data_IF_682036506981
#
_entry.id   IF_682036506981
#
_cell.length_a   1.000
_cell.length_b   1.000
_cell.length_c   1.000
_cell.angle_alpha   90.00
_cell.angle_beta   90.00
_cell.angle_gamma   90.00
#
_symmetry.space_group_name_H-M   'P 1'
#
loop_
_entity.id
_entity.type
_entity.pdbx_description
1 polymer ?
#
# COMPACT_ATOMS: atom_id res chain seq x y z
N UNK A 1 19.82 45.06 45.97
CA UNK A 1 19.46 44.14 45.08
C UNK A 1 19.53 42.66 45.58
N UNK A 2 18.39 41.17 45.45
CA UNK A 2 18.49 40.73 45.59
C UNK A 2 18.98 39.55 44.87
N UNK A 3 19.92 38.68 44.45
CA UNK A 3 20.32 38.23 43.27
C UNK A 3 20.12 36.83 43.10
N UNK A 4 19.35 37.22 42.24
CA UNK A 4 18.57 35.95 41.75
C UNK A 4 19.84 34.64 41.30
N UNK A 5 19.28 33.64 42.24
CA UNK A 5 19.99 32.23 42.35
C UNK A 5 20.65 32.11 40.88
N UNK A 6 21.66 31.84 40.69
CA UNK A 6 22.27 31.28 39.12
C UNK A 6 21.35 30.14 38.86
N UNK A 7 20.96 29.29 39.91
CA UNK A 7 19.89 28.05 39.81
C UNK A 7 18.86 27.80 39.05
N UNK A 8 18.23 28.79 39.40
CA UNK A 8 17.12 29.35 38.58
C UNK A 8 17.13 29.91 37.16
N UNK A 9 18.04 30.19 36.73
CA UNK A 9 18.50 30.42 35.38
C UNK A 9 18.84 29.33 34.36
N UNK A 10 19.42 28.67 34.80
CA UNK A 10 19.86 26.93 34.81
C UNK A 10 18.87 26.32 34.38
N UNK A 11 17.65 26.18 35.82
CA UNK A 11 16.42 25.49 35.65
C UNK A 11 15.68 25.74 34.68
N UNK A 12 15.41 27.15 34.19
CA UNK A 12 14.52 27.56 33.07
C UNK A 12 15.50 27.13 31.93
N UNK A 13 16.74 27.15 32.02
CA UNK A 13 17.38 26.78 30.41
C UNK A 13 17.51 25.38 29.74
N UNK A 14 17.34 24.42 31.05
CA UNK A 14 17.06 22.98 30.73
C UNK A 14 15.69 22.56 30.17
N UNK A 15 14.69 23.47 30.83
CA UNK A 15 13.57 23.29 30.64
C UNK A 15 12.89 23.39 29.35
N UNK A 16 13.40 24.96 29.02
CA UNK A 16 13.29 24.98 27.22
C UNK A 16 14.12 24.41 26.25
N UNK A 17 15.17 23.72 26.46
CA UNK A 17 15.47 23.02 25.70
C UNK A 17 14.73 21.44 25.40
N UNK A 18 14.50 20.76 26.53
CA UNK A 18 13.31 19.94 26.65
C UNK A 18 11.99 20.02 26.02
N UNK A 19 11.47 21.05 26.27
CA UNK A 19 10.51 21.38 25.34
C UNK A 19 10.68 21.54 23.75
N UNK A 20 12.12 22.22 23.82
CA UNK A 20 11.74 22.17 22.20
C UNK A 20 12.25 20.42 21.39
N UNK A 21 13.03 19.78 22.22
CA UNK A 21 13.34 18.67 21.47
C UNK A 21 11.99 17.69 21.73
N UNK A 22 11.25 17.64 22.50
CA UNK A 22 10.04 17.41 23.09
C UNK A 22 9.09 17.42 21.63
N UNK A 23 9.09 18.81 21.56
CA UNK A 23 7.73 19.41 20.19
C UNK A 23 8.23 18.85 18.91
N UNK A 24 10.16 18.76 18.49
CA UNK A 24 10.54 17.96 17.24
C UNK A 24 10.48 16.68 16.99
N UNK A 25 10.38 16.26 18.43
CA UNK A 25 10.33 14.52 18.77
C UNK A 25 8.72 14.48 18.05
N UNK A 26 7.90 14.94 18.83
CA UNK A 26 6.44 14.69 18.36
C UNK A 26 5.91 15.02 17.06
N UNK A 27 7.13 16.23 16.02
CA UNK A 27 6.43 16.66 15.27
C UNK A 27 7.20 15.31 13.50
N UNK A 28 8.38 14.79 14.35
CA UNK A 28 9.16 13.73 13.61
C UNK A 28 8.12 12.84 13.75
N UNK A 29 7.03 12.47 14.69
CA UNK A 29 6.41 11.08 15.07
C UNK A 29 5.08 11.35 14.32
N UNK A 30 4.51 12.28 13.61
CA UNK A 30 3.20 12.74 13.39
C UNK A 30 3.98 12.12 11.82
N UNK A 31 5.15 12.86 11.47
CA UNK A 31 5.37 12.86 9.82
C UNK A 31 5.97 11.36 9.79
N UNK A 32 6.51 10.76 10.46
CA UNK A 32 6.51 9.27 10.41
C UNK A 32 4.98 8.07 11.10
N UNK A 33 4.22 8.75 10.89
CA UNK A 33 3.04 8.18 11.24
C UNK A 33 1.93 8.63 9.88
N UNK A 34 2.41 9.68 9.31
CA UNK A 34 1.67 9.97 8.02
C UNK A 34 2.20 9.26 6.74
N UNK A 35 3.41 8.70 6.79
CA UNK A 35 4.13 7.48 6.22
C UNK A 35 3.32 6.20 6.49
N UNK A 36 2.88 6.02 7.80
CA UNK A 36 2.59 4.40 8.16
C UNK A 36 1.22 4.41 8.55
N UNK A 37 0.36 5.86 8.01
CA UNK A 37 -1.18 6.27 8.59
C UNK A 37 -2.19 6.13 7.48
N UNK A 38 -2.23 5.98 6.43
CA UNK A 38 -3.64 6.04 5.78
C UNK A 38 -4.16 4.77 6.08
N UNK A 39 -4.61 4.27 7.60
CA UNK A 39 -5.40 4.05 7.76
C UNK A 39 -6.70 4.95 8.09
N UNK A 40 -6.71 5.49 6.90
CA UNK A 40 -8.67 6.26 7.27
C UNK A 40 -9.59 4.86 7.53
N UNK A 41 -10.66 4.84 8.62
CA UNK A 41 -11.38 3.87 8.91
C UNK A 41 -12.17 4.25 8.13
N UNK A 42 -12.13 2.97 6.83
CA UNK A 42 -12.95 2.22 5.67
C UNK A 42 -14.40 2.42 6.17
N UNK A 43 -15.17 3.52 6.49
CA UNK A 43 -16.66 3.47 6.35
C UNK A 43 -16.51 2.63 4.55
N UNK A 44 -17.57 1.18 4.53
CA UNK A 44 -17.26 1.08 3.25
C UNK A 44 -17.91 1.24 2.87
N UNK A 45 -17.56 2.05 1.95
CA UNK A 45 -17.63 2.85 0.37
C UNK A 45 -17.06 1.83 -0.24
N UNK A 46 -18.27 0.83 -0.96
CA UNK A 46 -17.61 -0.44 -2.00
C UNK A 46 -16.60 0.30 -3.24
N UNK A 47 -15.24 0.67 -3.35
CA UNK A 47 -14.35 1.29 -3.60
C UNK A 47 -14.62 0.32 -5.12
N UNK A 48 -14.59 0.91 -5.85
CA UNK A 48 -15.00 0.59 -7.35
C UNK A 48 -13.60 -0.07 -7.76
N UNK A 49 -12.33 0.50 -7.27
CA UNK A 49 -10.96 0.25 -7.57
C UNK A 49 -10.45 -0.14 -6.36
N UNK A 50 -9.44 -1.20 -6.22
CA UNK A 50 -8.60 -2.06 -5.31
C UNK A 50 -7.38 -1.17 -5.56
N UNK A 51 -6.58 -0.76 -4.82
CA UNK A 51 -5.21 -0.84 -4.80
C UNK A 51 -4.43 -2.46 -4.71
N UNK A 52 -3.34 -2.57 -5.12
CA UNK A 52 -2.55 -3.85 -5.09
C UNK A 52 -2.49 -4.46 -3.49
N UNK A 53 -2.64 -3.56 -2.57
CA UNK A 53 -2.51 -4.23 -1.25
C UNK A 53 -3.82 -4.87 -0.96
N UNK A 54 -4.97 -4.50 -1.33
CA UNK A 54 -6.37 -4.22 -0.88
C UNK A 54 -6.65 -5.44 -1.96
N UNK A 55 -6.08 -5.45 -3.31
CA UNK A 55 -6.18 -6.60 -4.50
C UNK A 55 -5.77 -8.09 -3.58
N UNK A 56 -4.75 -7.96 -2.82
CA UNK A 56 -3.88 -8.89 -2.70
C UNK A 56 -4.62 -9.65 -0.88
N UNK A 57 -5.26 -8.51 -0.18
CA UNK A 57 -6.32 -9.04 0.67
C UNK A 57 -7.49 -9.27 0.25
N UNK A 58 -8.16 -9.42 -0.73
CA UNK A 58 -9.53 -9.52 -1.42
C UNK A 58 -9.40 -11.00 -1.76
N UNK A 59 -7.94 -11.36 -2.55
CA UNK A 59 -8.08 -12.39 -3.03
C UNK A 59 -7.23 -14.05 -1.88
N UNK A 60 -7.05 -12.96 -0.86
CA UNK A 60 -6.46 -14.16 0.23
C UNK A 60 -4.86 -14.20 0.05
N UNK A 61 -4.31 -13.44 -1.03
CA UNK A 61 -3.02 -13.73 -1.20
C UNK A 61 -1.79 -12.80 -1.13
N UNK A 62 -0.92 -13.09 -1.49
CA UNK A 62 0.30 -12.23 -0.91
C UNK A 62 0.26 -11.16 -2.63
N UNK A 63 1.05 -9.86 -1.99
CA UNK A 63 0.94 -8.58 -3.33
C UNK A 63 2.00 -9.41 -4.28
N UNK A 64 3.06 -10.09 -3.99
CA UNK A 64 3.76 -11.11 -4.60
C UNK A 64 3.39 -12.25 -5.95
N UNK A 65 2.33 -12.81 -5.30
CA UNK A 65 1.34 -13.72 -6.34
C UNK A 65 0.68 -12.98 -7.42
N UNK A 66 -0.12 -11.78 -6.49
CA UNK A 66 -0.68 -10.87 -7.71
C UNK A 66 0.13 -10.40 -8.60
N UNK A 67 1.27 -10.02 -8.07
CA UNK A 67 2.07 -9.19 -9.10
C UNK A 67 2.73 -10.43 -9.79
N UNK A 68 3.14 -12.34 -9.61
CA UNK A 68 3.70 -12.59 -10.11
C UNK A 68 2.36 -13.22 -11.15
N UNK A 69 0.84 -13.01 -11.12
CA UNK A 69 -0.05 -13.58 -11.91
C UNK A 69 -0.10 -12.18 -13.22
N UNK A 70 0.18 -11.21 -12.62
CA UNK A 70 -0.16 -9.71 -13.59
C UNK A 70 1.07 -9.63 -14.62
N UNK A 71 2.39 -10.26 -14.33
CA UNK A 71 3.73 -10.48 -15.13
C UNK A 71 3.28 -11.50 -16.08
N UNK A 72 2.60 -12.67 -15.42
CA UNK A 72 2.29 -13.63 -16.54
C UNK A 72 1.58 -13.79 -17.67
N UNK A 73 0.79 -13.00 -16.98
CA UNK A 73 -0.26 -12.41 -18.55
C UNK A 73 0.24 -11.90 -19.44
N UNK A 74 1.19 -10.76 -18.29
CA UNK A 74 1.41 -9.84 -19.77
C UNK A 74 3.00 -10.66 -20.61
N UNK A 75 3.17 -11.59 -19.65
CA UNK A 75 4.27 -12.48 -20.66
C UNK A 75 3.97 -13.15 -22.07
N UNK A 76 2.89 -13.37 -21.45
CA UNK A 76 2.03 -14.18 -22.41
C UNK A 76 1.42 -13.59 -23.65
N UNK A 77 1.26 -12.30 -23.28
CA UNK A 77 0.26 -11.48 -24.46
C UNK A 77 1.78 -11.05 -25.22
N UNK A 78 2.61 -10.75 -24.58
CA UNK A 78 3.60 -10.02 -25.80
C UNK A 78 4.48 -11.73 -26.22
N UNK A 79 4.62 -12.67 -26.37
CA UNK A 79 4.91 -13.59 -27.01
C UNK A 79 3.74 -14.40 -28.10
N UNK A 80 2.50 -14.09 -27.24
CA UNK A 80 1.36 -14.99 -28.68
C UNK A 80 0.91 -13.65 -29.40
N UNK A 81 0.64 -12.76 -29.06
CA UNK A 81 -0.01 -11.55 -29.33
C UNK A 81 -1.72 -11.84 -29.33
N UNK A 82 -2.48 -12.81 -28.44
CA UNK A 82 -3.49 -13.19 -28.09
C UNK A 82 -3.32 -13.64 -26.92
N UNK A 83 -4.18 -13.06 -26.19
CA UNK A 83 -4.72 -13.73 -24.64
C UNK A 83 -5.95 -14.75 -24.39
N UNK A 84 -6.02 -16.01 -24.46
CA UNK A 84 -7.26 -16.44 -24.18
C UNK A 84 -8.14 -16.37 -22.94
N UNK A 85 -8.74 -15.69 -23.01
CA UNK A 85 -10.20 -15.68 -21.88
C UNK A 85 -9.76 -14.01 -21.44
N UNK A 86 -9.71 -13.74 -20.28
CA UNK A 86 -10.20 -12.55 -19.41
C UNK A 86 -8.73 -12.44 -19.05
N UNK A 87 -8.14 -11.65 -19.10
CA UNK A 87 -6.63 -11.25 -18.56
C UNK A 87 -7.07 -10.71 -16.90
N UNK A 88 -6.38 -11.00 -16.68
CA UNK A 88 -6.22 -10.25 -14.95
C UNK A 88 -6.38 -8.62 -15.22
N UNK A 89 -7.69 -8.06 -14.66
CA UNK A 89 -7.87 -6.59 -14.45
C UNK A 89 -7.21 -5.96 -13.83
N UNK A 90 -6.20 -4.99 -14.66
CA UNK A 90 -5.58 -4.22 -13.63
C UNK A 90 -5.40 -2.70 -14.66
N UNK A 91 -5.59 -1.67 -14.35
CA UNK A 91 -4.91 -0.45 -14.48
C UNK A 91 -3.97 0.20 -13.91
N UNK A 92 -2.91 0.50 -14.83
CA UNK A 92 -1.39 1.05 -14.12
C UNK A 92 -1.77 2.69 -14.35
N UNK A 93 -1.84 3.37 -13.92
CA UNK A 93 -1.57 4.91 -13.10
C UNK A 93 -0.48 5.09 -12.93
N UNK A 94 0.61 5.93 -13.52
CA UNK A 94 2.06 5.94 -13.16
C UNK A 94 2.67 5.01 -12.86
N UNK A 95 3.26 4.59 -11.20
CA UNK A 95 3.56 3.82 -11.18
C UNK A 95 2.87 2.74 -9.97
N UNK A 96 1.56 2.92 -9.80
CA UNK A 96 0.58 2.29 -9.25
C UNK A 96 -0.71 1.11 -10.02
N UNK A 97 -1.18 0.56 -9.61
CA UNK A 97 -1.88 -0.59 -10.15
C UNK A 97 -3.19 -0.45 -9.32
N UNK A 98 -4.20 -0.66 -9.84
CA UNK A 98 -5.76 -0.25 -9.29
C UNK A 98 -6.42 -1.68 -10.17
N UNK A 99 -7.31 -2.06 -9.84
CA UNK A 99 -7.86 -3.21 -10.25
C UNK A 99 -8.96 -3.05 -9.65
N UNK A 100 -9.97 -3.23 -10.75
CA UNK A 100 -11.57 -3.33 -10.36
C UNK A 100 -12.77 -4.08 -10.03
N UNK A 101 -12.65 -3.95 -8.94
CA UNK A 101 -13.26 -4.65 -8.01
C UNK A 101 -14.42 -6.07 -8.68
N UNK A 102 -15.61 -5.42 -9.82
CA UNK A 102 -16.04 -6.04 -10.52
C UNK A 102 -15.48 -7.13 -11.40
N UNK A 103 -14.81 -6.17 -12.27
CA UNK A 103 -13.84 -7.32 -12.96
C UNK A 103 -13.04 -8.39 -12.49
N UNK A 104 -12.81 -7.81 -11.05
CA UNK A 104 -11.73 -9.12 -10.55
C UNK A 104 -12.67 -10.29 -10.35
N UNK A 105 -13.51 -10.25 -9.93
CA UNK A 105 -14.57 -10.72 -9.65
C UNK A 105 -15.41 -12.24 -10.97
N UNK A 106 -14.91 -11.43 -11.49
CA UNK A 106 -15.38 -12.43 -13.21
C UNK A 106 -14.29 -12.69 -13.57
N UNK A 107 -12.95 -12.03 -13.00
CA UNK A 107 -11.37 -12.92 -13.60
C UNK A 107 -11.45 -14.38 -12.76
N UNK A 108 -11.81 -14.54 -11.17
CA UNK A 108 -11.82 -15.31 -10.55
C UNK A 108 -12.40 -16.50 -10.76
N UNK A 109 -13.74 -16.09 -11.44
CA UNK A 109 -14.82 -17.09 -11.87
C UNK A 109 -13.93 -17.94 -12.90
N UNK A 110 -13.74 -17.44 -13.66
CA UNK A 110 -13.46 -17.38 -15.12
C UNK A 110 -11.86 -18.50 -15.50
N UNK A 111 -10.93 -17.78 -14.27
CA UNK A 111 -9.81 -18.58 -13.72
C UNK A 111 -9.76 -19.69 -13.25
N UNK A 112 -10.46 -19.90 -12.21
CA UNK A 112 -11.47 -21.16 -11.77
C UNK A 112 -11.61 -22.04 -12.25
N UNK A 113 -12.55 -21.52 -13.27
CA UNK A 113 -13.64 -22.99 -14.31
C UNK A 113 -12.44 -22.96 -15.23
N UNK A 114 -11.57 -22.41 -15.74
CA UNK A 114 -10.16 -22.83 -16.64
C UNK A 114 -9.32 -23.22 -15.95
N UNK A 115 -8.99 -23.58 -14.56
CA UNK A 115 -7.97 -23.85 -14.48
C UNK A 115 -6.75 -23.35 -14.29
N UNK A 116 -6.22 -21.86 -14.43
CA UNK A 116 -4.95 -21.43 -14.96
C UNK A 116 -4.06 -21.77 -13.85
N UNK A 117 -3.00 -21.60 -14.31
CA UNK A 117 -1.61 -21.83 -13.38
C UNK A 117 -0.61 -20.74 -14.01
N UNK A 118 -0.39 -20.10 -12.74
CA UNK A 118 0.64 -18.86 -12.92
C UNK A 118 1.91 -19.86 -11.97
N UNK A 119 3.24 -19.77 -12.60
CA UNK A 119 4.54 -20.68 -12.18
C UNK A 119 5.53 -20.00 -12.59
N UNK A 120 6.08 -18.92 -11.93
CA UNK A 120 7.25 -18.00 -11.62
C UNK A 120 6.91 -16.98 -12.81
N UNK A 121 5.88 -16.37 -12.37
CA UNK A 121 5.37 -15.30 -13.62
C UNK A 121 5.59 -16.04 -15.04
N UNK A 122 4.73 -16.64 -15.28
CA UNK A 122 4.44 -17.38 -16.21
C UNK A 122 2.99 -18.10 -16.23
N UNK A 123 2.26 -17.74 -17.74
CA UNK A 123 1.24 -18.76 -17.79
C UNK A 123 1.04 -20.14 -17.94
N UNK A 124 0.61 -21.44 -17.93
CA UNK A 124 0.71 -22.41 -18.01
C UNK A 124 -1.02 -23.40 -17.91
#
# INVERSE_FOLDING_TARGET
MKSVPFSILIASFILGISFIIGCILLTTQERNSELTQAAEQEVPTEKALLTMQETAEYLSMTEEQVMSIIKAGQGSFTVSGFFDGRMFPFIKVQDQFFVSRVELDLWVQEASASHRRYINGQMQ
#
